data_IF_933883251786
#
_entry.id   IF_933883251786
#
_cell.length_a   1.000
_cell.length_b   1.000
_cell.length_c   1.000
_cell.angle_alpha   90.00
_cell.angle_beta   90.00
_cell.angle_gamma   90.00
#
_symmetry.space_group_name_H-M   'P 1'
#
loop_
_entity.id
_entity.type
_entity.pdbx_description
1 polymer ?
#
# COMPACT_ATOMS: atom_id res chain seq x y z
N UNK A 1 -21.91 4.04 -22.84
CA UNK A 1 -20.85 2.70 -22.78
C UNK A 1 -21.16 2.51 -21.40
N UNK A 2 -21.55 1.42 -20.66
CA UNK A 2 -21.73 0.81 -19.83
C UNK A 2 -20.41 0.30 -19.24
N UNK A 3 -19.66 1.22 -18.33
CA UNK A 3 -18.31 0.80 -17.51
C UNK A 3 -18.48 -0.46 -17.25
N UNK A 4 -17.59 -1.35 -17.68
CA UNK A 4 -16.89 -2.78 -17.57
C UNK A 4 -16.28 -2.66 -15.80
N UNK A 5 -17.24 -3.07 -14.89
CA UNK A 5 -17.16 -2.73 -13.46
C UNK A 5 -15.87 -3.14 -12.98
N UNK A 6 -15.13 -2.47 -12.91
CA UNK A 6 -13.29 -2.69 -12.73
C UNK A 6 -13.63 -3.55 -11.22
N UNK A 7 -12.89 -4.49 -11.04
CA UNK A 7 -12.99 -4.91 -10.22
C UNK A 7 -11.77 -5.30 -9.09
N UNK A 8 -11.71 -4.60 -7.74
CA UNK A 8 -10.92 -4.57 -6.94
C UNK A 8 -10.73 -5.68 -5.77
N UNK A 9 -9.34 -6.40 -6.00
CA UNK A 9 -9.25 -6.88 -5.15
C UNK A 9 -9.05 -6.05 -3.53
N UNK A 10 -9.74 -6.45 -2.99
CA UNK A 10 -9.34 -6.47 -1.45
C UNK A 10 -9.31 -7.15 -0.28
N UNK A 11 -9.24 -6.85 1.31
CA UNK A 11 -9.41 -7.54 1.98
C UNK A 11 -10.41 -6.97 3.35
N UNK A 12 -10.60 -8.50 3.48
CA UNK A 12 -11.79 -8.27 4.44
C UNK A 12 -11.73 -9.05 5.82
N UNK A 13 -12.24 -8.56 7.10
CA UNK A 13 -12.72 -9.14 8.47
C UNK A 13 -13.32 -9.60 8.72
N UNK A 14 -14.23 -10.87 9.43
CA UNK A 14 -14.56 -11.54 9.92
C UNK A 14 -14.96 -11.69 11.30
N UNK A 15 -15.92 -11.87 11.77
CA UNK A 15 -16.27 -12.25 13.46
C UNK A 15 -16.16 -14.40 12.81
N UNK A 16 -15.42 -14.72 13.82
CA UNK A 16 -14.83 -16.18 13.92
C UNK A 16 -15.75 -17.10 13.43
N UNK A 17 -17.32 -16.74 13.62
CA UNK A 17 -18.54 -17.39 12.47
C UNK A 17 -19.04 -16.73 11.27
N UNK A 18 -17.98 -15.81 10.99
CA UNK A 18 -18.15 -15.59 9.33
C UNK A 18 -19.39 -14.40 9.29
N UNK A 19 -19.44 -13.96 10.56
CA UNK A 19 -20.74 -12.92 10.24
C UNK A 19 -20.57 -11.64 10.20
N UNK A 20 -20.33 -10.16 9.75
CA UNK A 20 -20.27 -9.31 9.64
C UNK A 20 -21.98 -8.51 9.38
N UNK A 21 -22.08 -7.19 10.27
CA UNK A 21 -22.79 -6.19 10.21
C UNK A 21 -24.49 -6.94 9.75
N UNK A 22 -24.72 -7.92 10.06
CA UNK A 22 -26.44 -8.84 9.84
C UNK A 22 -25.87 -9.83 8.40
N UNK A 23 -24.62 -9.76 8.25
CA UNK A 23 -24.63 -10.71 7.10
C UNK A 23 -24.08 -12.06 7.55
N UNK A 24 -24.62 -13.32 7.15
CA UNK A 24 -24.07 -14.01 7.08
C UNK A 24 -22.97 -14.57 5.99
N UNK A 25 -21.56 -14.67 6.28
CA UNK A 25 -20.54 -14.85 4.50
C UNK A 25 -20.34 -16.13 4.22
N UNK A 26 -19.85 -16.87 3.45
CA UNK A 26 -19.26 -18.37 2.95
C UNK A 26 -18.36 -17.52 1.69
N UNK A 27 -16.80 -18.51 1.75
CA UNK A 27 -16.43 -18.47 0.83
C UNK A 27 -16.51 -18.75 -0.51
N UNK A 28 -16.30 -18.66 -1.44
CA UNK A 28 -17.16 -18.73 -3.36
C UNK A 28 -18.43 -17.67 -2.98
N UNK A 29 -19.07 -17.54 -2.22
CA UNK A 29 -20.06 -16.48 -2.02
C UNK A 29 -19.72 -15.16 -2.66
N UNK A 30 -20.88 -14.86 -3.63
CA UNK A 30 -21.45 -13.56 -3.65
C UNK A 30 -22.29 -12.92 -3.24
N UNK A 31 -22.37 -11.69 -2.99
CA UNK A 31 -23.26 -11.18 -2.24
C UNK A 31 -23.30 -9.33 -2.82
N UNK A 32 -24.48 -8.52 -2.56
CA UNK A 32 -25.23 -7.42 -3.57
C UNK A 32 -25.95 -6.54 -2.36
N UNK A 33 -25.56 -5.31 -2.14
CA UNK A 33 -26.09 -4.47 -1.25
C UNK A 33 -27.46 -3.60 -1.89
N UNK A 34 -28.35 -3.78 -1.43
CA UNK A 34 -29.46 -2.67 -1.76
C UNK A 34 -29.37 -1.49 -1.47
N UNK A 35 -29.84 -0.29 -2.49
CA UNK A 35 -29.17 1.00 -1.99
C UNK A 35 -28.16 1.51 -2.26
N UNK A 36 -27.86 3.28 -1.36
CA UNK A 36 -26.45 3.82 -1.55
C UNK A 36 -25.09 3.45 -0.88
N UNK A 37 -24.11 2.84 -1.68
CA UNK A 37 -22.46 2.97 -1.60
C UNK A 37 -21.71 4.46 -1.00
N UNK A 38 -21.66 4.23 0.40
CA UNK A 38 -20.98 5.28 0.98
C UNK A 38 -20.27 4.37 2.21
N UNK A 39 -18.87 4.80 2.05
CA UNK A 39 -17.65 4.56 3.16
C UNK A 39 -18.49 5.54 4.41
N UNK A 40 -17.60 4.13 5.41
CA UNK A 40 -18.52 3.76 6.58
C UNK A 40 -19.64 3.63 7.03
N UNK A 41 -20.53 4.15 6.04
CA UNK A 41 -21.96 4.11 6.33
C UNK A 41 -22.59 2.64 5.53
N UNK A 42 -22.24 2.35 4.69
CA UNK A 42 -23.35 1.57 3.72
C UNK A 42 -22.72 0.83 2.82
N UNK A 43 -23.00 -0.48 2.27
CA UNK A 43 -22.61 -1.42 1.78
C UNK A 43 -21.58 -2.07 2.26
N UNK A 44 -20.41 -2.85 1.84
CA UNK A 44 -19.76 -4.06 2.35
C UNK A 44 -18.17 -3.03 2.36
N UNK A 45 -17.70 -3.31 3.53
CA UNK A 45 -16.36 -2.91 3.67
C UNK A 45 -15.30 -3.59 3.55
N UNK A 46 -14.34 -3.29 2.89
CA UNK A 46 -12.86 -4.01 2.92
C UNK A 46 -12.07 -3.00 3.08
N UNK A 47 -10.20 -3.09 3.03
CA UNK A 47 -9.52 -2.41 2.74
C UNK A 47 -8.67 -2.94 1.56
N UNK A 48 -8.15 -2.28 0.90
CA UNK A 48 -7.26 -2.22 -0.56
C UNK A 48 -6.01 -3.17 -0.25
N UNK A 49 -5.45 -2.17 1.16
CA UNK A 49 -4.10 -2.92 1.97
C UNK A 49 -4.62 -3.83 2.87
N UNK A 50 -3.87 -5.05 2.84
CA UNK A 50 -4.28 -6.21 3.70
C UNK A 50 -3.94 -5.75 5.40
N UNK A 51 -3.26 -5.13 5.59
CA UNK A 51 -2.76 -4.79 7.27
C UNK A 51 -3.71 -3.69 7.73
N UNK A 52 -4.36 -2.94 7.13
CA UNK A 52 -5.10 -1.96 7.49
C UNK A 52 -6.50 -2.33 8.14
N UNK A 53 -7.07 -3.74 8.01
CA UNK A 53 -7.90 -4.12 8.42
C UNK A 53 -7.56 -4.65 9.77
N UNK A 54 -6.64 -5.02 10.43
CA UNK A 54 -5.94 -4.97 11.86
C UNK A 54 -6.48 -3.87 12.65
N UNK A 55 -6.81 -2.90 12.37
CA UNK A 55 -7.50 -1.06 12.45
C UNK A 55 -8.61 -1.47 13.06
N UNK A 56 -9.14 -2.78 12.61
CA UNK A 56 -10.90 -3.00 12.32
C UNK A 56 -11.06 -4.01 13.27
N UNK A 57 -10.50 -5.28 12.91
CA UNK A 57 -10.60 -6.47 13.68
C UNK A 57 -9.56 -7.23 14.23
N UNK A 58 -9.38 -7.27 15.62
CA UNK A 58 -8.65 -8.02 16.23
C UNK A 58 -7.92 -9.28 15.76
N UNK A 59 -6.77 -9.69 15.54
CA UNK A 59 -6.50 -10.92 14.78
C UNK A 59 -6.65 -12.21 15.42
N UNK A 60 -6.61 -12.11 16.95
CA UNK A 60 -6.93 -13.36 17.61
C UNK A 60 -8.58 -13.68 17.60
N UNK A 61 -9.34 -12.93 16.95
CA UNK A 61 -10.04 -13.19 17.24
C UNK A 61 -11.39 -13.09 16.26
N UNK A 62 -10.70 -13.12 14.54
CA UNK A 62 -11.24 -12.45 13.40
C UNK A 62 -10.66 -13.18 12.82
N UNK A 63 -11.56 -13.78 11.54
CA UNK A 63 -11.20 -14.54 10.42
C UNK A 63 -11.01 -13.30 9.07
N UNK A 64 -10.13 -13.51 8.14
CA UNK A 64 -9.84 -12.85 7.09
C UNK A 64 -9.80 -13.71 6.05
N UNK A 65 -10.38 -12.47 5.41
CA UNK A 65 -10.19 -12.93 3.99
C UNK A 65 -9.66 -12.23 2.56
N UNK A 66 -9.52 -12.87 1.37
CA UNK A 66 -9.64 -11.98 -0.14
C UNK A 66 -10.89 -11.86 -0.49
N UNK A 67 -10.85 -10.50 -1.24
CA UNK A 67 -12.48 -10.27 -1.63
C UNK A 67 -11.95 -9.61 -2.92
N UNK A 68 -13.00 -9.72 -3.89
CA UNK A 68 -13.47 -8.80 -5.19
C UNK A 68 -14.25 -8.16 -5.15
N UNK A 69 -14.60 -6.82 -5.05
CA UNK A 69 -15.53 -5.46 -5.05
C UNK A 69 -15.76 -5.24 -5.86
N UNK A 70 -17.04 -5.30 -6.41
CA UNK A 70 -17.53 -4.49 -7.50
C UNK A 70 -18.56 -3.68 -7.87
N UNK A 71 -19.43 -2.98 -8.50
CA UNK A 71 -20.71 -2.17 -8.68
C UNK A 71 -19.93 -0.78 -7.86
N UNK A 72 -21.48 0.11 -7.59
CA UNK A 72 -21.06 1.15 -6.90
C UNK A 72 -19.84 1.26 -5.94
N UNK A 73 -18.93 2.09 -5.81
CA UNK A 73 -17.80 2.21 -4.71
C UNK A 73 -17.49 3.58 -4.26
N UNK A 74 -17.26 3.43 -3.18
CA UNK A 74 -17.16 4.75 -1.94
C UNK A 74 -15.72 4.50 -1.40
N UNK A 75 -14.41 5.21 -1.13
CA UNK A 75 -13.33 5.83 -0.84
C UNK A 75 -13.43 6.96 0.40
N UNK A 76 -13.09 6.88 1.03
CA UNK A 76 -12.74 7.88 2.19
C UNK A 76 -10.74 8.14 1.88
N UNK A 77 -10.61 9.28 2.63
CA UNK A 77 -9.24 9.53 2.68
C UNK A 77 -8.13 9.54 3.26
N UNK A 78 -8.53 8.68 4.75
CA UNK A 78 -7.71 8.77 5.74
C UNK A 78 -6.81 7.12 5.52
N UNK A 79 -7.51 6.15 4.68
CA UNK A 79 -6.76 4.50 4.84
C UNK A 79 -7.21 4.05 3.69
N UNK A 80 -6.94 2.77 3.16
CA UNK A 80 -7.24 2.13 2.08
C UNK A 80 -8.55 1.39 2.14
N UNK A 81 -9.45 1.88 3.09
CA UNK A 81 -10.80 1.49 3.39
C UNK A 81 -11.54 1.31 2.02
N UNK A 82 -12.32 0.81 1.71
CA UNK A 82 -13.13 0.84 0.59
C UNK A 82 -14.89 0.25 0.81
N UNK A 83 -16.12 0.95 0.08
CA UNK A 83 -17.15 0.35 0.56
C UNK A 83 -17.31 0.19 -1.02
N UNK A 84 -18.21 -1.34 -1.35
CA UNK A 84 -19.07 -1.65 -2.42
C UNK A 84 -20.18 -2.33 -2.27
N UNK A 85 -21.13 -1.84 -3.92
CA UNK A 85 -22.05 -2.80 -3.66
C UNK A 85 -22.13 -3.78 -4.08
N UNK A 86 -21.30 -4.82 -4.86
CA UNK A 86 -20.96 -6.29 -4.76
C UNK A 86 -19.81 -6.67 -4.33
N UNK A 87 -19.85 -7.69 -3.38
CA UNK A 87 -18.45 -8.47 -2.92
C UNK A 87 -18.58 -10.22 -2.96
N UNK A 88 -17.19 -10.62 -3.20
CA UNK A 88 -17.21 -11.82 -3.76
C UNK A 88 -16.42 -12.37 -2.60
N UNK A 89 -16.46 -13.22 -1.78
CA UNK A 89 -15.86 -13.85 -0.36
C UNK A 89 -15.15 -14.83 -1.41
N UNK A 90 -13.30 -14.37 -1.63
CA UNK A 90 -12.63 -15.51 -2.77
C UNK A 90 -11.78 -16.81 -1.77
N UNK A 91 -11.14 -16.47 -0.87
CA UNK A 91 -10.65 -17.04 -0.07
C UNK A 91 -10.72 -16.74 1.02
N UNK A 92 -10.46 -17.27 2.41
CA UNK A 92 -9.73 -17.61 3.71
C UNK A 92 -8.26 -17.23 3.60
N UNK A 93 -7.56 -16.18 4.59
CA UNK A 93 -6.41 -16.22 4.28
C UNK A 93 -5.96 -16.05 6.06
N UNK A 94 -4.57 -16.39 6.20
CA UNK A 94 -4.26 -16.33 7.27
C UNK A 94 -3.12 -15.12 7.52
N UNK A 95 -2.54 -14.84 8.89
CA UNK A 95 -1.61 -13.79 9.19
C UNK A 95 -0.51 -13.67 8.26
N UNK A 96 0.14 -14.87 7.70
CA UNK A 96 1.56 -15.02 7.18
C UNK A 96 0.74 -14.59 5.63
N UNK A 97 -0.46 -15.08 5.59
CA UNK A 97 -0.73 -14.85 3.59
C UNK A 97 -1.32 -13.01 3.76
N UNK A 98 -2.00 -12.42 4.89
CA UNK A 98 -2.05 -10.98 5.07
C UNK A 98 -0.33 -10.47 4.97
N UNK A 99 0.48 -10.61 5.83
CA UNK A 99 1.63 -10.12 5.49
C UNK A 99 2.70 -10.60 4.48
N UNK A 100 2.34 -11.74 3.39
CA UNK A 100 2.44 -11.81 2.42
C UNK A 100 2.45 -10.91 1.09
N UNK A 101 0.82 -10.81 1.42
CA UNK A 101 0.10 -10.26 0.33
C UNK A 101 0.50 -8.03 0.73
N UNK A 102 0.45 -8.10 1.88
CA UNK A 102 0.66 -6.49 2.07
C UNK A 102 1.97 -6.17 1.28
N UNK A 103 2.94 -6.93 1.79
CA UNK A 103 4.38 -7.16 1.01
C UNK A 103 4.05 -7.20 -0.56
N UNK A 104 3.42 -7.96 -1.13
CA UNK A 104 3.16 -7.69 -2.89
C UNK A 104 2.76 -6.60 -3.05
N UNK A 105 1.41 -6.10 -2.43
CA UNK A 105 0.88 -4.90 -2.78
C UNK A 105 1.84 -3.58 -2.38
N UNK A 106 2.90 -3.05 -1.49
CA UNK A 106 3.84 -2.05 -1.46
C UNK A 106 4.92 -2.25 -2.31
N UNK A 107 5.10 -3.71 -2.96
CA UNK A 107 6.04 -3.80 -3.77
C UNK A 107 5.23 -3.16 -5.51
N UNK A 108 4.18 -3.77 -5.89
CA UNK A 108 3.26 -2.94 -6.61
C UNK A 108 3.07 -1.37 -6.34
N UNK A 109 3.28 -0.74 -5.29
CA UNK A 109 3.65 0.42 -5.51
C UNK A 109 4.37 1.38 -5.67
N UNK A 110 5.45 0.73 -5.42
CA UNK A 110 6.60 1.15 -5.88
C UNK A 110 7.23 1.56 -7.57
N UNK A 111 7.73 2.23 -7.31
CA UNK A 111 8.50 2.14 -9.34
C UNK A 111 9.90 1.92 -8.90
N UNK A 112 10.38 0.57 -8.86
CA UNK A 112 11.44 -0.05 -8.54
C UNK A 112 12.92 -0.15 -9.82
N UNK A 113 12.24 0.80 -11.18
CA UNK A 113 13.18 1.02 -11.91
C UNK A 113 13.17 2.58 -11.84
N UNK A 114 12.61 3.42 -11.01
CA UNK A 114 12.97 4.72 -10.45
C UNK A 114 14.38 4.89 -9.49
N UNK A 115 14.46 3.63 -8.74
CA UNK A 115 15.18 3.51 -7.76
C UNK A 115 16.71 4.40 -8.36
N UNK A 116 17.10 5.54 -7.88
CA UNK A 116 18.14 6.01 -8.40
C UNK A 116 18.70 5.85 -7.57
N UNK A 117 20.41 5.22 -8.15
CA UNK A 117 20.89 4.42 -7.73
C UNK A 117 22.25 5.61 -7.96
N UNK A 118 21.69 7.03 -8.59
CA UNK A 118 23.03 8.22 -8.22
C UNK A 118 22.19 9.47 -8.02
N UNK A 119 22.61 10.03 -7.32
CA UNK A 119 21.73 11.55 -7.21
C UNK A 119 22.36 12.36 -8.29
N UNK A 120 21.81 13.20 -9.80
CA UNK A 120 22.10 13.18 -10.67
C UNK A 120 21.37 14.81 -10.87
N UNK A 121 21.57 15.75 -10.92
CA UNK A 121 20.67 17.01 -11.88
C UNK A 121 20.80 18.20 -10.68
N UNK A 122 20.91 19.37 -11.48
CA UNK A 122 20.88 20.46 -10.81
C UNK A 122 19.72 20.41 -9.34
N UNK A 123 20.90 21.22 -7.99
CA UNK A 123 20.05 21.19 -6.77
C UNK A 123 19.40 19.86 -6.05
N UNK A 124 20.32 18.96 -6.58
CA UNK A 124 20.15 17.54 -5.88
C UNK A 124 21.04 17.49 -4.69
N UNK A 125 21.02 16.34 -3.50
CA UNK A 125 21.83 16.62 -2.73
C UNK A 125 21.88 15.02 -1.92
N UNK A 126 23.17 14.25 -2.43
CA UNK A 126 23.56 13.00 -2.23
C UNK A 126 23.94 13.22 -0.26
N UNK A 127 23.69 12.06 0.53
CA UNK A 127 24.36 12.26 1.54
C UNK A 127 24.20 10.66 2.05
N UNK A 128 25.36 10.37 2.86
CA UNK A 128 26.02 9.26 2.83
C UNK A 128 26.80 8.99 4.49
N UNK A 129 26.39 8.28 5.44
CA UNK A 129 26.94 8.13 6.73
C UNK A 129 27.24 7.05 6.69
N UNK A 130 28.25 6.49 6.94
CA UNK A 130 29.00 5.02 7.31
C UNK A 130 30.52 5.44 7.33
N UNK A 131 31.20 4.13 7.52
CA UNK A 131 32.74 4.01 7.44
C UNK A 131 32.98 3.27 6.12
N UNK A 132 33.78 3.46 5.53
CA UNK A 132 33.86 3.05 4.04
C UNK A 132 32.74 2.59 2.82
N UNK A 133 32.24 4.72 3.03
CA UNK A 133 31.63 4.32 2.18
C UNK A 133 31.71 5.73 1.18
N UNK A 134 31.17 5.83 -0.14
CA UNK A 134 31.38 7.00 -1.13
C UNK A 134 30.23 7.78 -1.54
N UNK A 135 30.12 8.71 -1.77
CA UNK A 135 28.85 9.87 -1.90
C UNK A 135 29.52 10.44 -3.29
N UNK A 136 29.16 10.01 -4.75
CA UNK A 136 28.70 10.85 -5.41
C UNK A 136 27.42 12.09 -6.05
N UNK A 137 27.99 13.26 -5.92
CA UNK A 137 26.73 14.13 -6.43
C UNK A 137 27.22 14.71 -8.03
N UNK A 138 26.36 15.15 -8.81
CA UNK A 138 26.91 15.68 -10.23
C UNK A 138 25.95 16.49 -10.31
N UNK A 139 25.98 18.01 -10.92
CA UNK A 139 24.72 18.77 -10.69
C UNK A 139 25.03 20.67 -10.60
N UNK A 140 24.67 20.89 -11.11
CA UNK A 140 24.91 22.32 -10.77
C UNK A 140 23.82 22.93 -9.16
N UNK A 141 24.45 23.42 -8.15
CA UNK A 141 24.16 23.80 -6.42
C UNK A 141 23.91 22.65 -6.16
N UNK A 142 24.46 21.78 -6.39
CA UNK A 142 24.50 20.49 -5.80
C UNK A 142 25.29 20.09 -4.48
N UNK A 143 24.86 19.70 -3.38
CA UNK A 143 25.48 19.02 -1.79
C UNK A 143 25.60 17.97 -2.16
N UNK A 144 27.05 17.49 -2.32
CA UNK A 144 27.31 15.86 -1.60
C UNK A 144 27.99 16.15 -0.13
N UNK A 145 27.50 14.61 0.48
CA UNK A 145 27.60 14.88 2.72
C UNK A 145 28.23 13.43 2.66
N UNK A 146 29.57 13.06 2.91
CA UNK A 146 30.18 11.82 3.44
C UNK A 146 30.77 12.03 4.67
N UNK A 147 29.88 11.57 5.51
CA UNK A 147 30.23 11.25 6.87
C UNK A 147 30.84 9.65 7.59
N UNK A 148 32.44 9.61 7.72
CA UNK A 148 32.90 8.43 8.14
C UNK A 148 33.98 8.00 8.05
N UNK A 149 34.62 6.90 8.76
CA UNK A 149 36.01 6.49 8.57
C UNK A 149 36.77 6.32 7.47
N UNK A 150 37.43 6.52 6.57
CA UNK A 150 37.98 6.54 5.18
C UNK A 150 36.97 6.46 4.34
N UNK A 151 36.02 7.42 4.29
CA UNK A 151 34.97 7.88 3.01
C UNK A 151 35.69 8.96 2.28
N UNK A 152 34.81 8.70 0.77
CA UNK A 152 34.93 9.35 0.44
C UNK A 152 34.00 10.13 -0.19
N UNK A 153 34.12 11.85 -0.57
CA UNK A 153 32.87 12.83 -1.20
C UNK A 153 33.40 13.01 -2.61
N UNK A 154 32.63 12.84 -3.73
CA UNK A 154 32.88 13.63 -4.68
C UNK A 154 31.60 14.14 -5.28
N UNK A 155 31.51 15.91 -5.02
CA UNK A 155 30.43 16.68 -6.38
C UNK A 155 31.22 17.73 -7.27
N UNK A 156 30.26 17.17 -8.26
CA UNK A 156 31.01 17.94 -9.68
C UNK A 156 29.69 18.73 -10.48
N UNK A 157 30.25 20.09 -10.65
CA UNK A 157 29.46 20.93 -11.21
C UNK A 157 29.39 22.37 -10.86
N UNK A 158 28.61 23.56 -11.51
CA UNK A 158 29.32 24.99 -11.22
C UNK A 158 28.46 25.20 -9.75
N UNK A 159 28.80 25.99 -8.64
CA UNK A 159 28.34 26.46 -7.18
C UNK A 159 27.90 24.94 -6.54
N UNK A 160 28.57 23.89 -6.33
CA UNK A 160 28.74 22.57 -5.95
C UNK A 160 29.21 22.75 -4.49
N UNK A 161 28.80 21.74 -3.51
CA UNK A 161 29.81 22.15 -2.30
C UNK A 161 29.82 20.33 -2.02
N UNK A 162 31.09 20.15 -1.38
CA UNK A 162 31.12 18.84 -0.95
C UNK A 162 31.98 18.22 0.19
N UNK A 163 31.43 17.44 1.64
CA UNK A 163 31.18 17.86 2.40
C UNK A 163 31.79 16.44 3.47
#
# INVERSE_FOLDING_TARGET
MVEENKEIIAYKGFNQDWTCRGYQYEVGKTYVHKGDVKAYRSGFHACEYPLDVLSYYSPAVSKFAVVKMSGETSKDSDDTKIASAKITIETEINLPEMVKKAVEWIKGKVDWDAAKVSNTGDWSVATNTSSRSAATDTGNRSVATNTGNRSVATNTGDLSVAT
#
